data_IF_352496263372
#
_entry.id   IF_352496263372
#
_cell.length_a   1.000
_cell.length_b   1.000
_cell.length_c   1.000
_cell.angle_alpha   90.00
_cell.angle_beta   90.00
_cell.angle_gamma   90.00
#
_symmetry.space_group_name_H-M   'P 1'
#
loop_
_entity.id
_entity.type
_entity.pdbx_description
1 polymer ?
#
# COMPACT_ATOMS: atom_id res chain seq x y z
N UNK A 1 4.54 -2.29 22.48
CA UNK A 1 5.51 -1.41 23.07
C UNK A 1 6.04 -0.36 22.51
N UNK A 2 6.38 0.89 23.32
CA UNK A 2 7.47 2.13 22.28
C UNK A 2 8.68 1.67 22.33
N UNK A 3 9.52 1.79 21.32
CA UNK A 3 11.06 1.74 21.59
C UNK A 3 11.66 2.80 22.01
N UNK A 4 13.05 3.08 22.26
CA UNK A 4 13.97 3.38 23.14
C UNK A 4 14.12 5.02 22.66
N UNK A 5 13.29 5.45 21.71
CA UNK A 5 12.89 6.88 20.76
C UNK A 5 11.79 7.05 21.45
N UNK A 6 11.04 6.50 22.11
CA UNK A 6 9.17 6.98 22.60
C UNK A 6 7.95 7.56 21.14
N UNK A 7 8.82 7.13 19.68
CA UNK A 7 7.86 7.61 18.51
C UNK A 7 7.47 7.16 17.79
N UNK A 8 8.16 5.18 17.49
CA UNK A 8 7.39 4.13 16.78
C UNK A 8 6.82 2.98 17.38
N UNK A 9 6.00 2.65 16.91
CA UNK A 9 5.10 0.99 17.32
C UNK A 9 6.20 0.10 16.59
N UNK A 10 6.51 -0.91 17.37
CA UNK A 10 7.15 -2.31 16.75
C UNK A 10 5.99 -2.87 15.70
N UNK A 11 6.76 -3.35 14.92
CA UNK A 11 5.85 -4.34 14.20
C UNK A 11 5.43 -5.63 14.53
N UNK A 12 5.81 -6.26 15.47
CA UNK A 12 5.31 -7.29 16.46
C UNK A 12 3.94 -6.31 17.03
N UNK A 13 3.91 -5.15 17.65
CA UNK A 13 2.77 -4.23 18.15
C UNK A 13 1.42 -3.75 17.50
N UNK A 14 2.69 -3.45 16.33
CA UNK A 14 1.36 -3.40 14.84
C UNK A 14 0.45 -4.70 14.81
N UNK A 15 1.43 -5.52 14.61
CA UNK A 15 0.53 -6.88 14.26
C UNK A 15 -0.54 -7.15 15.31
N UNK A 16 0.03 -7.78 16.60
CA UNK A 16 -0.84 -7.46 17.87
C UNK A 16 -2.32 -7.09 17.37
N UNK A 17 -2.24 -5.22 17.59
CA UNK A 17 -3.18 -4.74 17.49
C UNK A 17 -4.34 -5.12 16.31
N UNK A 18 -3.49 -5.28 15.19
CA UNK A 18 -4.20 -5.63 13.84
C UNK A 18 -5.25 -7.02 14.18
N UNK A 19 -4.42 -8.12 14.94
CA UNK A 19 -4.87 -8.97 14.70
C UNK A 19 -6.21 -8.89 15.81
N UNK A 20 -6.13 -8.22 17.16
CA UNK A 20 -7.13 -7.88 18.10
C UNK A 20 -7.76 -7.33 18.04
N UNK A 21 -8.10 -6.17 16.90
CA UNK A 21 -9.44 -5.38 15.95
C UNK A 21 -9.92 -6.26 14.83
N UNK A 22 -9.51 -7.31 14.71
CA UNK A 22 -10.09 -8.09 13.43
C UNK A 22 -9.81 -7.56 11.94
N UNK A 23 -8.94 -6.43 12.25
CA UNK A 23 -8.67 -5.14 10.73
C UNK A 23 -8.32 -6.38 9.80
N UNK A 24 -7.87 -7.74 9.35
CA UNK A 24 -7.61 -8.24 8.41
C UNK A 24 -9.15 -8.90 7.52
N UNK A 25 -10.13 -9.35 8.82
CA UNK A 25 -10.91 -9.47 7.96
C UNK A 25 -11.97 -8.26 7.74
N UNK A 26 -12.20 -7.45 7.91
CA UNK A 26 -12.62 -5.85 7.07
C UNK A 26 -11.77 -5.62 6.36
N UNK A 27 -10.54 -5.70 5.99
CA UNK A 27 -9.73 -5.84 4.93
C UNK A 27 -10.17 -7.12 3.67
N UNK A 28 -10.60 -8.04 4.26
CA UNK A 28 -11.03 -9.19 3.10
C UNK A 28 -12.49 -8.89 2.80
N UNK A 29 -13.46 -8.54 3.60
CA UNK A 29 -14.83 -7.87 3.30
C UNK A 29 -15.00 -7.06 2.13
N UNK A 30 -13.39 -5.88 2.37
CA UNK A 30 -13.84 -4.57 1.56
C UNK A 30 -13.32 -5.27 0.19
N UNK A 31 -12.24 -5.95 0.12
CA UNK A 31 -11.51 -6.37 -0.95
C UNK A 31 -13.13 -7.02 -1.57
N UNK A 32 -13.77 -7.54 -1.17
CA UNK A 32 -14.25 -8.61 -2.31
C UNK A 32 -15.44 -7.40 -2.38
N UNK A 33 -15.57 -6.40 -2.39
CA UNK A 33 -16.58 -5.27 -2.69
C UNK A 33 -15.62 -4.74 -3.88
N UNK A 34 -14.63 -4.23 -3.77
CA UNK A 34 -13.97 -3.52 -4.49
C UNK A 34 -13.21 -4.35 -5.86
N UNK A 35 -13.28 -5.84 -5.45
CA UNK A 35 -13.04 -6.52 -6.65
C UNK A 35 -13.61 -6.20 -7.70
N UNK A 36 -15.48 -5.86 -7.32
CA UNK A 36 -16.35 -5.75 -8.35
C UNK A 36 -16.10 -4.35 -9.51
N UNK A 37 -15.23 -3.13 -8.48
CA UNK A 37 -15.42 -1.96 -8.87
C UNK A 37 -14.11 -1.96 -9.60
N UNK A 38 -13.47 -2.47 -9.45
CA UNK A 38 -11.17 -2.21 -9.90
C UNK A 38 -10.94 -2.99 -10.20
N UNK A 39 -10.14 -3.16 -11.02
CA UNK A 39 -9.24 -3.81 -12.42
C UNK A 39 -8.24 -4.37 -11.53
N UNK A 40 -7.65 -3.27 -11.15
CA UNK A 40 -6.11 -3.79 -10.14
C UNK A 40 -5.90 -2.95 -8.57
N UNK A 41 -5.71 -4.14 -8.03
CA UNK A 41 -5.56 -3.90 -6.62
C UNK A 41 -4.47 -4.05 -5.42
N UNK A 42 -3.96 -3.48 -4.87
CA UNK A 42 -2.70 -3.19 -4.58
C UNK A 42 -2.66 -3.25 -2.61
N UNK A 43 -2.30 -4.39 -2.17
CA UNK A 43 -2.86 -4.44 -0.84
C UNK A 43 -1.05 -4.34 0.03
N UNK A 44 -1.34 -3.40 1.11
CA UNK A 44 -0.06 -3.07 1.86
C UNK A 44 -0.32 -3.65 3.54
N UNK A 45 -0.26 -5.48 3.45
CA UNK A 45 -0.27 -5.95 4.66
C UNK A 45 0.65 -5.68 5.95
N UNK A 46 0.06 -6.39 7.48
CA UNK A 46 0.94 -6.06 8.43
C UNK A 46 1.75 -7.40 8.63
N UNK A 47 2.08 -8.46 7.62
CA UNK A 47 2.60 -9.37 8.02
C UNK A 47 2.93 -10.14 6.69
N UNK A 48 4.08 -10.86 6.47
CA UNK A 48 4.08 -11.98 5.71
C UNK A 48 3.05 -12.78 5.56
N UNK A 49 3.00 -13.63 6.69
CA UNK A 49 2.19 -14.68 7.42
C UNK A 49 0.64 -13.86 6.96
N UNK A 50 0.26 -13.17 7.54
CA UNK A 50 -0.87 -12.19 6.96
C UNK A 50 -1.38 -11.87 5.32
N UNK A 51 -0.30 -11.76 4.54
CA UNK A 51 -0.53 -11.81 3.02
C UNK A 51 -1.26 -13.37 2.45
N UNK A 52 0.38 -14.19 3.08
CA UNK A 52 0.32 -15.59 2.45
C UNK A 52 -1.18 -16.44 3.04
N UNK A 53 -1.75 -16.07 3.73
CA UNK A 53 -3.10 -16.33 4.56
C UNK A 53 -4.48 -16.37 3.71
N UNK A 54 -4.33 -14.66 3.40
CA UNK A 54 -5.56 -14.33 2.70
C UNK A 54 -5.18 -14.81 1.50
N UNK A 55 -4.52 -14.60 0.80
CA UNK A 55 -4.06 -14.94 -0.96
C UNK A 55 -4.87 -16.32 -0.65
N UNK A 56 -3.88 -17.52 -0.13
CA UNK A 56 -4.33 -18.48 0.17
C UNK A 56 -6.09 -19.04 0.18
N UNK A 57 -6.64 -18.45 1.18
CA UNK A 57 -7.54 -18.73 1.38
C UNK A 57 -8.87 -17.92 0.11
N UNK A 58 -8.04 -16.88 -0.39
CA UNK A 58 -8.93 -16.31 -1.75
C UNK A 58 -8.90 -17.54 -2.79
N UNK A 59 -7.65 -17.93 -3.35
CA UNK A 59 -7.22 -18.60 -4.23
C UNK A 59 -8.13 -19.81 -4.28
N UNK A 60 -8.22 -20.01 -3.04
CA UNK A 60 -9.15 -21.84 -2.92
C UNK A 60 -10.40 -21.87 -3.36
N UNK A 61 -10.83 -20.10 -2.41
CA UNK A 61 -12.49 -19.82 -2.69
C UNK A 61 -12.96 -19.71 -4.50
N UNK A 62 -11.91 -19.43 -5.53
CA UNK A 62 -12.38 -18.09 -6.36
C UNK A 62 -11.21 -18.17 -7.45
N UNK A 63 -10.47 -19.61 -7.15
CA UNK A 63 -9.01 -20.32 -9.06
C UNK A 63 -7.84 -18.42 -7.88
N UNK A 64 -7.13 -18.67 -9.12
CA UNK A 64 -5.79 -17.74 -9.20
C UNK A 64 -6.11 -16.74 -9.00
N UNK A 65 -6.37 -15.94 -8.44
CA UNK A 65 -6.82 -14.56 -8.28
C UNK A 65 -5.54 -13.34 -7.82
N UNK A 66 -5.18 -13.62 -6.92
CA UNK A 66 -4.35 -12.49 -5.97
C UNK A 66 -3.09 -13.15 -5.57
N UNK A 67 -1.56 -12.61 -6.04
CA UNK A 67 -0.46 -12.92 -6.10
C UNK A 67 0.09 -12.05 -4.26
N UNK A 68 1.49 -12.71 -4.12
CA UNK A 68 2.03 -12.23 -2.59
C UNK A 68 3.26 -11.35 -3.13
N UNK A 69 4.01 -10.44 -2.71
CA UNK A 69 5.20 -10.26 -3.19
C UNK A 69 5.91 -9.50 -1.90
N UNK A 70 7.06 -10.10 -1.48
CA UNK A 70 7.49 -9.86 0.19
C UNK A 70 8.43 -10.23 -0.18
N UNK A 71 9.93 -9.42 0.86
CA UNK A 71 11.47 -9.56 0.95
C UNK A 71 11.93 -10.97 0.54
N UNK A 72 11.14 -12.21 0.75
CA UNK A 72 11.14 -13.45 0.14
C UNK A 72 10.85 -14.18 -1.38
N UNK A 73 10.33 -13.67 -1.55
CA UNK A 73 9.50 -13.54 -2.60
C UNK A 73 10.78 -13.40 -3.68
N UNK A 74 11.34 -14.51 -4.97
CA UNK A 74 12.49 -14.68 -5.64
C UNK A 74 12.32 -13.98 -6.89
N UNK A 75 13.44 -13.34 -7.77
CA UNK A 75 13.36 -12.35 -8.41
C UNK A 75 11.88 -12.78 -9.65
N UNK A 76 12.81 -14.25 -10.37
CA UNK A 76 11.73 -14.62 -11.16
C UNK A 76 10.07 -14.46 -11.04
N UNK A 77 9.76 -15.32 -9.24
CA UNK A 77 8.69 -15.02 -9.35
C UNK A 77 7.86 -13.99 -9.07
N UNK A 78 8.31 -12.83 -8.80
CA UNK A 78 8.20 -11.29 -8.64
C UNK A 78 7.88 -10.84 -9.83
N UNK A 79 9.04 -11.49 -10.75
CA UNK A 79 8.77 -10.83 -12.39
C UNK A 79 7.04 -11.88 -13.16
N UNK A 80 6.74 -12.75 -12.35
CA UNK A 80 5.68 -13.71 -13.01
C UNK A 80 4.14 -13.08 -12.17
N UNK A 81 4.52 -12.67 -10.86
CA UNK A 81 3.38 -11.87 -10.36
C UNK A 81 2.91 -10.62 -10.79
N UNK A 82 3.78 -9.94 -11.25
CA UNK A 82 3.99 -8.52 -11.74
C UNK A 82 3.42 -8.57 -12.74
N UNK A 83 3.53 -9.66 -13.67
CA UNK A 83 3.08 -9.68 -15.23
C UNK A 83 1.85 -10.14 -15.27
N UNK A 84 1.24 -11.24 -14.22
CA UNK A 84 0.19 -11.65 -14.16
C UNK A 84 -0.67 -11.04 -13.97
N UNK A 85 -0.38 -9.70 -13.06
CA UNK A 85 -1.11 -8.80 -12.35
C UNK A 85 -1.29 -7.50 -13.44
N UNK A 86 -0.59 -7.02 -14.24
CA UNK A 86 -0.25 -6.42 -15.66
C UNK A 86 -1.25 -6.71 -16.65
N UNK A 87 -1.41 -7.92 -17.09
CA UNK A 87 -2.05 -8.54 -17.80
C UNK A 87 -3.17 -9.09 -17.26
N UNK A 88 -3.91 -8.50 -16.13
CA UNK A 88 -5.58 -8.66 -15.53
C UNK A 88 -5.59 -9.92 -14.88
N UNK A 89 -4.66 -11.25 -14.94
CA UNK A 89 -5.12 -12.63 -14.67
C UNK A 89 -4.93 -12.54 -13.10
N UNK A 90 -4.38 -11.85 -12.46
CA UNK A 90 -4.19 -11.45 -11.12
C UNK A 90 -4.80 -10.06 -10.52
N UNK A 91 -5.79 -10.29 -9.78
CA UNK A 91 -7.16 -8.64 -9.75
C UNK A 91 -6.29 -7.85 -8.49
N UNK A 92 -5.67 -9.19 -7.41
CA UNK A 92 -5.31 -8.35 -6.42
C UNK A 92 -3.64 -9.09 -5.79
N UNK A 93 -2.86 -7.61 -5.39
CA UNK A 93 -1.35 -8.31 -5.41
C UNK A 93 -1.31 -7.41 -3.97
N UNK A 94 -0.88 -8.61 -2.55
CA UNK A 94 -0.70 -8.41 -1.54
C UNK A 94 1.00 -8.11 -0.97
N UNK A 95 1.56 -7.22 -0.53
CA UNK A 95 2.48 -6.77 -0.50
C UNK A 95 2.95 -6.65 1.25
N UNK A 96 4.28 -6.96 1.56
CA UNK A 96 4.16 -6.78 3.17
C UNK A 96 6.14 -6.44 3.28
N UNK A 97 6.44 -4.98 3.69
CA UNK A 97 7.65 -4.28 4.34
C UNK A 97 8.56 -4.02 2.53
N UNK A 98 8.19 -4.69 1.22
CA UNK A 98 8.57 -4.24 -0.01
C UNK A 98 7.74 -3.17 -0.52
N UNK A 99 8.19 -2.24 -0.55
CA UNK A 99 7.51 -1.36 -1.60
C UNK A 99 7.03 -2.06 -2.52
N UNK A 100 6.44 -1.64 -3.71
CA UNK A 100 6.29 -2.03 -4.40
C UNK A 100 7.43 -1.64 -5.78
N UNK A 101 8.18 -1.78 -5.17
CA UNK A 101 9.83 -1.03 -5.66
C UNK A 101 9.94 -1.91 -7.19
N UNK A 102 9.66 -0.99 -8.40
CA UNK A 102 10.42 -0.96 -9.50
C UNK A 102 9.47 -1.38 -10.54
N UNK A 103 8.00 -1.69 -10.03
CA UNK A 103 6.53 -2.21 -11.21
C UNK A 103 6.25 -0.65 -11.75
N UNK A 104 6.06 -0.54 -12.90
CA UNK A 104 5.44 0.69 -13.20
C UNK A 104 4.25 -0.03 -13.94
N UNK A 105 3.30 0.78 -13.95
CA UNK A 105 1.82 -0.03 -13.82
C UNK A 105 0.74 1.32 -13.84
N UNK A 106 0.56 1.91 -14.80
CA UNK A 106 0.10 3.35 -14.79
C UNK A 106 -1.80 2.59 -14.33
N UNK A 107 -2.06 1.71 -14.84
CA UNK A 107 -3.19 1.29 -14.91
C UNK A 107 -3.76 0.62 -13.64
N UNK A 108 -2.98 0.58 -12.41
CA UNK A 108 -3.15 0.72 -11.07
C UNK A 108 -4.13 1.37 -10.83
N UNK A 109 -5.45 0.86 -10.38
CA UNK A 109 -6.81 2.09 -9.68
C UNK A 109 -7.37 1.62 -8.04
N UNK A 110 -6.33 1.18 -7.81
CA UNK A 110 -6.94 1.02 -6.38
C UNK A 110 -5.51 0.44 -5.57
N UNK A 111 -5.35 1.07 -4.16
CA UNK A 111 -4.47 1.00 -3.38
C UNK A 111 -4.79 1.16 -2.01
N UNK A 112 -4.93 0.07 -0.98
CA UNK A 112 -5.43 -0.51 0.06
C UNK A 112 -3.98 -0.76 1.17
N UNK A 113 -4.30 0.75 2.08
CA UNK A 113 -3.59 0.22 3.50
C UNK A 113 -4.02 -0.32 4.68
N UNK A 114 -3.39 -2.02 4.61
CA UNK A 114 -3.87 -2.76 6.14
C UNK A 114 -2.94 -2.74 7.20
N UNK A 115 -2.14 -1.66 7.08
CA UNK A 115 -1.13 -1.51 8.22
C UNK A 115 -0.93 0.19 8.31
N UNK A 116 -0.27 1.02 9.48
CA UNK A 116 0.42 2.02 9.72
C UNK A 116 1.68 2.00 8.84
N UNK A 117 1.70 3.00 8.55
CA UNK A 117 3.01 3.82 7.67
C UNK A 117 3.29 4.81 8.55
N UNK A 118 4.85 4.83 8.78
CA UNK A 118 5.94 5.60 9.49
C UNK A 118 6.61 6.88 8.77
N UNK A 119 6.99 6.77 7.24
CA UNK A 119 7.19 7.56 6.49
C UNK A 119 5.97 8.09 5.76
N UNK A 120 6.37 9.53 5.52
CA UNK A 120 5.54 9.87 5.11
C UNK A 120 5.93 9.96 3.68
N UNK A 121 7.05 9.73 3.38
CA UNK A 121 7.85 9.53 2.01
C UNK A 121 7.47 8.37 1.54
N UNK A 122 7.19 7.54 2.16
CA UNK A 122 6.55 5.40 1.68
C UNK A 122 5.15 5.78 1.34
N UNK A 123 4.30 6.84 2.29
CA UNK A 123 3.26 6.34 1.72
C UNK A 123 3.34 7.33 0.95
N UNK A 124 3.28 8.75 0.35
CA UNK A 124 3.66 9.15 -0.76
C UNK A 124 3.91 8.31 -2.04
N UNK A 125 5.24 7.84 -2.03
CA UNK A 125 5.78 6.95 -2.80
C UNK A 125 4.60 5.56 -3.75
N UNK A 126 3.94 4.92 -2.37
CA UNK A 126 3.29 4.31 -2.70
C UNK A 126 1.66 5.10 -3.39
N UNK A 127 1.22 5.67 -3.07
CA UNK A 127 0.33 7.02 -3.40
C UNK A 127 0.51 7.26 -5.18
N UNK A 128 1.69 7.38 -5.19
CA UNK A 128 2.04 7.62 -6.52
C UNK A 128 2.21 7.54 -7.65
N UNK A 129 2.20 5.82 -7.15
CA UNK A 129 2.21 5.06 -8.46
C UNK A 129 0.40 4.86 -8.47
N UNK A 130 -0.45 4.82 -7.40
CA UNK A 130 -1.57 4.93 -7.86
C UNK A 130 -2.48 5.98 -9.19
N UNK A 131 -1.67 7.45 -8.49
CA UNK A 131 -1.69 8.30 -9.21
C UNK A 131 -1.73 8.56 -10.85
N UNK A 132 -0.66 8.16 -11.61
CA UNK A 132 0.12 7.49 -12.53
C UNK A 132 -1.49 7.98 -13.89
N UNK A 133 -1.13 9.18 -14.50
CA UNK A 133 -2.35 8.81 -15.65
C UNK A 133 -2.32 7.74 -16.81
N UNK A 134 -3.32 7.05 -16.94
CA UNK A 134 -3.81 6.22 -18.01
C UNK A 134 -4.64 6.45 -18.38
N UNK A 135 -4.90 6.63 -20.10
CA UNK A 135 -5.88 6.72 -20.80
C UNK A 135 -7.31 6.10 -20.51
N UNK A 136 -7.39 4.94 -20.16
CA UNK A 136 -8.45 3.70 -19.48
C UNK A 136 -8.76 3.89 -17.60
N UNK A 137 -7.99 4.91 -17.29
CA UNK A 137 -8.38 5.15 -15.95
C UNK A 137 -8.35 6.45 -15.40
N UNK A 138 -9.64 6.82 -15.08
CA UNK A 138 -10.73 7.85 -14.85
C UNK A 138 -9.92 8.08 -13.62
N UNK A 139 -9.84 7.25 -12.25
CA UNK A 139 -9.63 7.60 -11.20
C UNK A 139 -8.65 6.85 -10.47
N UNK A 140 -7.83 6.68 -9.00
CA UNK A 140 -7.76 5.73 -8.51
C UNK A 140 -8.23 5.81 -6.80
N UNK A 141 -8.34 4.65 -6.28
CA UNK A 141 -9.21 4.55 -5.15
C UNK A 141 -7.64 4.54 -3.96
N UNK A 142 -7.77 5.66 -2.96
CA UNK A 142 -6.69 4.61 -1.81
C UNK A 142 -8.13 4.48 -0.48
N UNK A 143 -7.54 3.04 -0.27
CA UNK A 143 -8.49 2.59 1.07
C UNK A 143 -6.89 2.85 2.21
N UNK A 144 -7.37 3.65 3.31
CA UNK A 144 -6.83 3.75 4.51
C UNK A 144 -7.55 2.73 5.78
N UNK A 145 -7.08 1.78 6.28
CA UNK A 145 -7.47 1.31 7.35
C UNK A 145 -7.00 1.51 8.50
N UNK A 146 -5.46 2.23 8.76
CA UNK A 146 -4.87 2.36 9.36
C UNK A 146 -4.18 4.61 10.16
N UNK A 147 -5.50 4.82 9.62
CA UNK A 147 -5.22 6.35 9.48
C UNK A 147 -3.89 6.49 9.38
N UNK A 148 -3.49 6.51 8.12
CA UNK A 148 -3.02 7.19 7.67
C UNK A 148 -2.71 8.66 7.42
N UNK A 149 -3.94 8.78 6.53
CA UNK A 149 -4.31 10.05 5.89
C UNK A 149 -4.74 10.95 7.34
N UNK A 150 -4.62 10.46 8.28
CA UNK A 150 -5.26 11.36 9.66
C UNK A 150 -4.16 11.90 9.83
N UNK A 151 -2.96 11.30 10.01
CA UNK A 151 -1.69 11.24 10.42
C UNK A 151 -0.40 12.31 9.64
N UNK A 152 -1.13 12.10 8.02
CA UNK A 152 -0.63 12.99 7.11
C UNK A 152 -0.67 14.29 6.60
N UNK A 153 -2.03 14.10 6.83
CA UNK A 153 -2.91 14.87 6.03
C UNK A 153 -3.33 14.64 4.25
N UNK A 154 -4.40 15.57 3.75
CA UNK A 154 -4.60 15.13 2.60
C UNK A 154 -3.52 15.28 1.43
N UNK A 155 -3.30 14.76 0.40
CA UNK A 155 -2.39 14.19 -0.40
C UNK A 155 -2.51 15.70 -1.40
N UNK A 156 -4.07 15.86 -1.99
CA UNK A 156 -3.91 17.47 -2.63
C UNK A 156 -3.57 18.40 -2.06
N UNK A 157 -3.23 18.49 -0.28
CA UNK A 157 -2.64 19.59 0.43
C UNK A 157 -1.81 19.94 0.73
N UNK A 158 -0.49 19.26 -0.23
CA UNK A 158 1.03 18.83 -0.69
C UNK A 158 1.28 19.84 -1.43
N UNK A 159 2.41 20.62 -1.39
CA UNK A 159 2.58 22.05 -1.95
C UNK A 159 4.67 20.93 -1.91
N UNK A 160 5.32 21.73 -2.68
CA UNK A 160 6.75 21.47 -3.41
C UNK A 160 7.06 23.03 -3.23
N UNK A 161 8.13 23.75 -2.39
CA UNK A 161 8.63 24.33 -2.55
C UNK A 161 10.07 24.47 -2.70
N UNK A 162 10.86 25.55 -3.34
CA UNK A 162 12.51 25.34 -3.63
C UNK A 162 13.07 26.77 -2.63
N UNK A 163 13.85 26.47 -1.83
CA UNK A 163 14.26 27.40 -0.64
C UNK A 163 15.95 27.52 -0.85
N UNK A 164 15.87 28.28 -1.37
CA UNK A 164 17.66 29.04 -1.71
C UNK A 164 18.57 28.08 -0.63
N UNK A 165 18.28 27.90 0.32
CA UNK A 165 18.95 27.47 1.64
C UNK A 165 19.11 26.05 1.86
N UNK A 166 17.59 25.67 1.71
CA UNK A 166 17.46 23.98 2.17
C UNK A 166 17.19 23.35 0.86
N UNK A 167 16.97 23.75 -0.51
CA UNK A 167 16.66 22.82 -1.52
C UNK A 167 15.22 22.63 -1.30
N UNK A 168 14.98 21.50 -2.44
CA UNK A 168 13.30 21.28 -2.12
C UNK A 168 12.17 20.77 -0.81
N UNK A 169 11.87 21.67 -0.78
CA UNK A 169 10.82 21.21 0.65
C UNK A 169 10.06 21.01 0.07
N UNK A 170 8.85 19.71 1.08
CA UNK A 170 7.85 19.07 0.88
C UNK A 170 6.64 19.73 2.25
N UNK A 171 5.60 19.74 2.13
CA UNK A 171 4.64 20.79 2.93
C UNK A 171 3.19 19.68 2.70
N UNK A 172 2.61 19.71 4.18
CA UNK A 172 1.36 19.12 3.90
C UNK A 172 0.70 20.31 4.57
N UNK A 173 0.28 21.29 4.28
CA UNK A 173 -0.41 22.89 4.72
C UNK A 173 1.08 23.73 5.20
N UNK A 174 1.02 23.92 6.32
CA UNK A 174 2.11 24.83 7.30
C UNK A 174 2.99 23.76 7.93
N UNK A 175 3.48 22.12 7.64
CA UNK A 175 4.02 20.95 7.90
C UNK A 175 4.83 20.85 7.16
N UNK A 176 6.62 21.01 7.88
CA UNK A 176 7.35 20.97 6.81
C UNK A 176 7.28 18.84 7.04
N UNK A 177 7.47 18.23 5.64
CA UNK A 177 7.26 17.02 5.85
C UNK A 177 8.54 16.07 5.56
N UNK A 178 9.34 17.23 4.62
CA UNK A 178 10.71 16.62 3.64
C UNK A 178 11.75 17.41 3.59
N UNK A 179 13.04 17.83 3.52
CA UNK A 179 13.93 18.06 2.78
C UNK A 179 14.93 17.22 1.61
N UNK A 180 14.25 17.66 0.58
CA UNK A 180 15.05 16.90 -0.58
C UNK A 180 16.55 17.54 -1.51
#
# INVERSE_FOLDING_TARGET
MLNSTGAEYTNESIKESIVRNGLNNSIYKRLLQLMNERKAILVCMDSIESCNRISEFMNARMGTITGVVTSLTTKKKREQIISDFKEGRLKVVFNYSTLATGFDFPELDCVMFGRPTFSYSVFYQIVGRAVRIHPDKKEALIVDCCDNMRRFGRIEDLTIEQFPSKGWCMFAGNQLLSNI
#
